data_IF_028652958995
#
_entry.id   IF_028652958995
#
_cell.length_a   1.000
_cell.length_b   1.000
_cell.length_c   1.000
_cell.angle_alpha   90.00
_cell.angle_beta   90.00
_cell.angle_gamma   90.00
#
_symmetry.space_group_name_H-M   'P 1'
#
loop_
_entity.id
_entity.type
_entity.pdbx_description
1 polymer ?
#
# COMPACT_ATOMS: atom_id res chain seq x y z
N UNK A 1 -37.12 1.15 -45.11
CA UNK A 1 -36.87 1.90 -44.63
C UNK A 1 -38.81 1.54 -42.93
N UNK A 2 -38.21 2.14 -41.83
CA UNK A 2 -37.28 2.87 -41.17
C UNK A 2 -36.22 1.73 -40.08
N UNK A 3 -35.03 1.58 -39.47
CA UNK A 3 -34.42 0.99 -38.52
C UNK A 3 -34.97 2.71 -37.26
N UNK A 4 -34.99 2.17 -36.73
CA UNK A 4 -35.03 2.94 -35.05
C UNK A 4 -34.39 2.91 -33.95
N UNK A 5 -32.92 2.53 -33.91
CA UNK A 5 -32.42 2.50 -32.53
C UNK A 5 -32.60 3.15 -31.39
N UNK A 6 -32.02 2.65 -30.40
CA UNK A 6 -31.93 3.57 -29.06
C UNK A 6 -33.10 2.47 -27.82
N UNK A 7 -32.65 2.15 -26.94
CA UNK A 7 -31.40 2.69 -26.01
C UNK A 7 -30.58 1.48 -25.30
N UNK A 8 -29.13 1.25 -25.72
CA UNK A 8 -28.38 0.75 -24.76
C UNK A 8 -27.49 1.63 -23.71
N UNK A 9 -28.05 1.39 -22.67
CA UNK A 9 -27.24 1.91 -21.51
C UNK A 9 -26.30 1.55 -21.25
N UNK A 10 -25.29 2.79 -21.69
CA UNK A 10 -23.96 3.27 -21.36
C UNK A 10 -23.84 2.99 -20.06
N UNK A 11 -23.60 1.89 -19.31
CA UNK A 11 -23.12 1.92 -18.00
C UNK A 11 -21.70 2.56 -17.92
N UNK A 12 -21.18 3.68 -18.01
CA UNK A 12 -19.55 3.76 -17.97
C UNK A 12 -19.26 3.94 -16.46
N UNK A 13 -18.47 2.23 -16.45
CA UNK A 13 -17.81 2.36 -15.49
C UNK A 13 -16.59 2.91 -15.29
N UNK A 14 -16.61 4.27 -14.44
CA UNK A 14 -15.47 4.70 -13.69
C UNK A 14 -14.91 3.57 -12.94
N UNK A 15 -13.59 3.45 -13.32
CA UNK A 15 -12.75 2.70 -12.51
C UNK A 15 -12.27 3.63 -11.49
N UNK A 16 -12.67 3.59 -9.95
CA UNK A 16 -12.63 4.19 -9.29
C UNK A 16 -12.03 3.20 -8.17
N UNK A 17 -10.72 2.41 -8.33
CA UNK A 17 -10.17 1.71 -7.54
C UNK A 17 -8.64 1.90 -7.65
N UNK A 18 -8.04 2.88 -7.96
CA UNK A 18 -7.02 3.27 -7.97
C UNK A 18 -6.32 4.64 -7.97
N UNK A 19 -6.82 5.21 -6.82
CA UNK A 19 -6.43 6.59 -6.58
C UNK A 19 -5.31 6.96 -4.99
N UNK A 20 -4.37 6.50 -5.30
CA UNK A 20 -3.28 7.52 -4.39
C UNK A 20 -3.71 9.10 -4.72
N UNK A 21 -3.64 9.63 -3.58
CA UNK A 21 -4.11 11.14 -3.48
C UNK A 21 -3.16 11.94 -4.27
N UNK A 22 -3.19 12.49 -5.83
CA UNK A 22 -2.20 12.90 -6.49
C UNK A 22 -2.61 14.86 -5.90
N UNK A 23 -1.45 15.22 -5.51
CA UNK A 23 -1.22 16.11 -5.20
C UNK A 23 -1.56 17.34 -6.37
N UNK A 24 -2.15 18.50 -6.14
CA UNK A 24 -2.24 19.77 -6.79
C UNK A 24 -1.62 19.82 -8.11
N UNK A 25 -2.60 19.47 -9.00
CA UNK A 25 -2.62 20.38 -10.36
C UNK A 25 -3.51 21.64 -10.41
N UNK A 26 -2.46 22.87 -10.50
CA UNK A 26 -2.98 23.86 -10.58
C UNK A 26 -3.28 24.45 -11.70
N UNK A 27 -4.59 24.90 -12.62
CA UNK A 27 -4.18 25.09 -14.15
C UNK A 27 -3.62 26.40 -14.19
N UNK A 28 -2.62 26.32 -15.20
CA UNK A 28 -2.05 27.46 -16.11
C UNK A 28 -3.19 28.62 -16.74
N UNK A 29 -3.01 29.70 -16.88
CA UNK A 29 -4.25 30.47 -17.65
C UNK A 29 -4.15 29.93 -19.31
N UNK A 30 -4.77 29.99 -19.98
CA UNK A 30 -5.37 30.12 -21.22
C UNK A 30 -4.61 31.50 -22.07
N UNK A 31 -4.42 31.99 -22.22
CA UNK A 31 -4.13 33.10 -23.39
C UNK A 31 -5.15 32.38 -24.41
N UNK A 32 -5.79 32.84 -24.82
CA UNK A 32 -6.56 33.03 -26.69
C UNK A 32 -5.87 34.75 -26.71
N UNK A 33 -5.45 34.35 -27.87
CA UNK A 33 -5.02 35.40 -29.21
C UNK A 33 -7.07 35.93 -29.97
N UNK A 34 -7.35 36.79 -29.70
CA UNK A 34 -8.05 36.94 -31.44
C UNK A 34 -8.04 37.11 -32.04
N UNK A 35 -8.87 37.10 -32.99
CA UNK A 35 -9.04 37.10 -34.73
C UNK A 35 -8.08 38.43 -35.75
N UNK A 36 -7.88 38.11 -36.66
CA UNK A 36 -8.39 38.86 -38.17
C UNK A 36 -7.35 40.43 -38.05
N UNK A 37 -6.31 40.53 -38.79
CA UNK A 37 -6.75 40.76 -40.31
C UNK A 37 -5.65 40.91 -41.44
N UNK A 38 -5.05 40.94 -42.19
CA UNK A 38 -3.92 41.15 -43.47
C UNK A 38 -4.69 41.56 -44.26
N UNK A 39 -4.26 42.71 -44.96
CA UNK A 39 -3.76 42.81 -45.92
C UNK A 39 -2.51 43.17 -46.74
N UNK A 40 -2.54 43.16 -48.03
CA UNK A 40 -0.95 43.32 -48.63
C UNK A 40 -0.03 44.30 -49.02
N UNK A 41 1.59 44.57 -49.40
CA UNK A 41 1.96 45.63 -49.00
C UNK A 41 2.48 46.13 -50.46
N UNK A 42 3.51 47.06 -50.57
CA UNK A 42 4.45 47.85 -51.16
C UNK A 42 3.57 49.42 -52.05
N UNK A 43 4.72 49.89 -52.29
CA UNK A 43 6.30 50.40 -51.74
C UNK A 43 6.35 51.91 -51.70
N UNK A 44 7.94 52.04 -50.96
CA UNK A 44 8.73 53.11 -51.29
C UNK A 44 9.47 53.65 -50.33
N UNK A 45 11.13 53.17 -50.68
CA UNK A 45 12.23 53.80 -50.09
C UNK A 45 12.37 55.19 -50.37
N UNK A 46 13.59 56.42 -49.94
CA UNK A 46 14.77 55.98 -49.13
C UNK A 46 15.06 57.12 -47.87
N UNK A 47 16.25 56.91 -47.51
CA UNK A 47 17.41 57.75 -46.68
C UNK A 47 17.59 56.92 -45.74
N UNK A 48 19.29 57.23 -45.91
CA UNK A 48 19.88 56.84 -44.68
C UNK A 48 20.55 57.63 -43.83
N UNK A 49 21.77 57.57 -42.70
CA UNK A 49 22.07 56.88 -41.88
C UNK A 49 22.87 56.74 -40.57
N UNK A 50 23.33 55.90 -39.96
CA UNK A 50 23.19 55.18 -38.40
C UNK A 50 24.17 56.62 -37.73
N UNK A 51 23.97 56.36 -36.23
CA UNK A 51 25.20 56.24 -35.41
C UNK A 51 25.56 54.77 -34.73
N UNK A 52 26.28 54.53 -33.78
CA UNK A 52 26.91 53.65 -33.50
C UNK A 52 25.94 52.65 -32.32
N UNK A 53 26.63 51.09 -32.24
CA UNK A 53 26.66 50.71 -31.43
C UNK A 53 27.25 50.62 -30.03
N UNK A 54 26.82 50.94 -28.73
CA UNK A 54 27.51 51.00 -27.68
C UNK A 54 27.32 49.28 -27.14
N UNK A 55 27.83 49.11 -26.94
CA UNK A 55 29.04 47.45 -26.22
C UNK A 55 28.29 47.41 -24.88
N UNK A 56 27.63 46.21 -24.48
CA UNK A 56 27.24 45.68 -23.11
C UNK A 56 27.53 44.17 -23.26
N UNK A 57 28.64 44.26 -22.15
CA UNK A 57 28.73 42.43 -22.25
C UNK A 57 28.00 41.72 -21.35
N UNK A 58 27.04 40.96 -21.77
CA UNK A 58 26.27 39.89 -20.63
C UNK A 58 26.97 38.54 -20.45
N UNK A 59 27.48 38.63 -18.61
CA UNK A 59 28.33 37.83 -18.50
C UNK A 59 27.28 36.83 -18.53
N UNK A 60 27.56 35.11 -18.68
CA UNK A 60 26.90 34.12 -19.22
C UNK A 60 26.86 33.52 -17.59
N UNK A 61 26.16 33.32 -16.48
CA UNK A 61 25.83 32.83 -15.55
C UNK A 61 25.41 31.38 -15.61
N UNK A 62 26.82 30.63 -16.05
CA UNK A 62 26.57 28.75 -15.76
C UNK A 62 25.85 28.94 -14.04
N UNK A 63 24.71 28.08 -14.39
CA UNK A 63 23.99 27.58 -13.61
C UNK A 63 24.54 26.03 -13.32
N UNK A 64 25.39 25.92 -12.78
CA UNK A 64 25.43 24.44 -12.12
C UNK A 64 24.76 23.38 -11.47
N UNK A 65 23.68 23.05 -12.34
CA UNK A 65 23.20 22.13 -11.27
C UNK A 65 23.87 21.10 -10.62
N UNK A 66 23.63 21.23 -9.66
CA UNK A 66 24.42 20.16 -8.74
C UNK A 66 22.98 19.43 -8.80
N UNK A 67 22.40 18.33 -9.04
CA UNK A 67 22.02 17.42 -8.78
C UNK A 67 23.05 16.37 -8.66
N UNK A 68 22.92 16.62 -6.79
CA UNK A 68 23.60 15.61 -6.14
C UNK A 68 23.14 14.06 -6.41
N UNK A 69 24.08 13.27 -7.52
CA UNK A 69 23.75 11.35 -7.15
C UNK A 69 24.44 11.06 -6.22
N UNK A 70 23.95 11.19 -4.97
CA UNK A 70 24.41 10.48 -3.75
C UNK A 70 25.34 9.82 -4.42
N UNK A 71 26.64 9.45 -4.00
CA UNK A 71 27.22 8.39 -4.28
C UNK A 71 26.23 7.07 -3.36
N UNK A 72 26.69 5.77 -3.78
CA UNK A 72 26.50 4.14 -3.30
C UNK A 72 26.93 4.05 -1.96
N UNK A 73 27.15 4.86 -0.72
CA UNK A 73 27.50 4.81 0.14
C UNK A 73 27.25 3.33 0.64
N UNK A 74 28.86 2.77 0.48
CA UNK A 74 28.21 1.06 0.86
C UNK A 74 28.44 0.90 2.36
N UNK A 75 27.20 1.09 2.68
CA UNK A 75 26.81 0.95 4.49
C UNK A 75 26.57 -0.18 4.16
N UNK A 76 27.44 -0.70 5.61
CA UNK A 76 27.92 -2.25 5.74
C UNK A 76 27.00 -3.10 5.79
N UNK A 77 27.16 -4.38 5.00
CA UNK A 77 26.21 -5.73 4.91
C UNK A 77 25.51 -5.91 6.00
N UNK A 78 24.55 -4.87 6.47
CA UNK A 78 24.00 -5.62 7.71
C UNK A 78 23.32 -6.55 7.50
N UNK A 79 23.75 -7.91 7.58
CA UNK A 79 23.58 -9.15 7.93
C UNK A 79 22.61 -9.87 9.28
N UNK A 80 21.73 -10.99 8.68
CA UNK A 80 21.20 -11.61 10.19
C UNK A 80 22.00 -11.37 11.40
N UNK A 81 23.51 -12.33 11.07
CA UNK A 81 24.12 -12.78 12.40
C UNK A 81 24.69 -11.41 12.50
N UNK A 82 24.57 -9.95 11.97
CA UNK A 82 25.16 -9.05 12.67
C UNK A 82 24.63 -7.88 14.03
N UNK A 83 23.00 -8.10 13.02
CA UNK A 83 21.88 -6.94 13.78
C UNK A 83 20.87 -7.41 13.67
N UNK A 84 20.81 -8.45 13.75
CA UNK A 84 19.36 -9.34 13.57
C UNK A 84 18.32 -9.35 14.94
N UNK A 85 19.16 -9.90 15.96
CA UNK A 85 19.15 -9.43 17.35
C UNK A 85 18.79 -8.43 18.11
N UNK A 86 19.25 -7.34 17.49
CA UNK A 86 18.97 -5.62 17.93
C UNK A 86 18.09 -5.26 16.93
N UNK A 87 17.69 -5.40 15.92
CA UNK A 87 16.28 -5.13 15.30
C UNK A 87 15.06 -5.13 16.18
N UNK A 88 15.32 -7.23 16.33
CA UNK A 88 14.06 -7.63 16.40
C UNK A 88 13.95 -7.18 17.99
N UNK A 89 14.72 -6.74 19.06
CA UNK A 89 14.73 -6.04 20.38
C UNK A 89 14.55 -4.68 20.30
N UNK A 90 14.61 -4.32 19.44
CA UNK A 90 14.02 -2.81 19.22
C UNK A 90 12.45 -2.68 19.16
N UNK A 91 12.08 -3.65 18.22
CA UNK A 91 11.02 -4.09 17.51
C UNK A 91 10.37 -5.13 18.61
N UNK A 92 10.57 -5.23 19.56
CA UNK A 92 9.84 -5.89 20.37
C UNK A 92 8.66 -6.41 20.77
N UNK A 93 7.74 -4.79 20.83
CA UNK A 93 6.02 -4.55 21.36
C UNK A 93 5.65 -4.62 20.24
N UNK A 94 6.25 -4.73 18.75
CA UNK A 94 5.88 -4.96 17.75
C UNK A 94 5.26 -6.31 17.57
N UNK A 95 5.90 -7.23 17.71
CA UNK A 95 5.60 -8.99 18.29
C UNK A 95 4.86 -9.05 19.00
N UNK A 96 4.66 -8.49 20.46
CA UNK A 96 3.29 -8.48 21.45
C UNK A 96 2.45 -8.28 20.77
N UNK A 97 2.57 -7.42 20.07
CA UNK A 97 0.77 -6.68 19.53
C UNK A 97 0.62 -7.85 18.47
N UNK A 98 1.74 -7.96 17.80
CA UNK A 98 1.11 -9.43 16.22
C UNK A 98 0.68 -10.49 17.02
N UNK A 99 1.08 -10.98 18.71
CA UNK A 99 0.91 -12.32 19.17
C UNK A 99 -0.47 -11.85 20.28
N UNK A 100 -0.53 -10.65 20.24
CA UNK A 100 -2.17 -10.33 21.11
C UNK A 100 -3.20 -10.21 19.69
N UNK A 101 -2.99 -9.82 18.29
CA UNK A 101 -4.00 -9.76 17.48
C UNK A 101 -4.03 -11.35 17.07
N UNK A 102 -3.05 -12.29 17.06
CA UNK A 102 -3.49 -13.26 16.62
C UNK A 102 -4.13 -13.70 17.50
N UNK A 103 -4.31 -13.71 18.74
CA UNK A 103 -5.26 -14.13 20.37
C UNK A 103 -6.51 -13.33 20.10
N UNK A 104 -6.79 -12.22 19.59
CA UNK A 104 -7.73 -12.00 19.39
C UNK A 104 -8.94 -12.23 18.01
N UNK A 105 -7.97 -12.83 17.39
CA UNK A 105 -8.46 -13.48 15.94
C UNK A 105 -9.00 -14.77 16.40
N UNK A 106 -8.16 -15.49 16.71
CA UNK A 106 -8.48 -16.99 17.12
C UNK A 106 -9.89 -16.68 18.72
N UNK A 107 -9.86 -15.65 19.46
CA UNK A 107 -11.37 -15.47 20.17
C UNK A 107 -12.08 -15.17 19.54
N UNK A 108 -12.45 -14.63 18.62
CA UNK A 108 -13.73 -14.19 17.39
C UNK A 108 -14.02 -15.40 17.13
N UNK A 109 -13.01 -16.36 16.24
CA UNK A 109 -13.51 -17.48 15.44
C UNK A 109 -14.39 -18.34 16.21
N UNK A 110 -14.00 -18.34 17.86
CA UNK A 110 -15.07 -19.28 19.13
C UNK A 110 -16.70 -18.52 19.31
N UNK A 111 -16.73 -17.18 18.58
CA UNK A 111 -17.47 -16.11 19.01
C UNK A 111 -18.75 -16.73 18.36
N UNK A 112 -19.98 -16.75 18.85
CA UNK A 112 -21.39 -17.30 17.99
C UNK A 112 -21.66 -16.13 17.29
N UNK A 113 -21.62 -16.46 15.95
CA UNK A 113 -22.40 -14.84 15.19
C UNK A 113 -23.40 -14.62 15.42
N UNK A 114 -24.19 -13.19 15.42
CA UNK A 114 -25.51 -13.03 15.04
C UNK A 114 -26.31 -13.97 14.38
N UNK A 115 -27.14 -13.48 14.63
CA UNK A 115 -28.49 -14.69 13.44
C UNK A 115 -29.67 -14.08 13.12
N UNK A 116 -29.13 -13.76 12.08
CA UNK A 116 -29.92 -13.07 11.30
C UNK A 116 -31.19 -13.59 10.74
N UNK A 117 -32.08 -12.91 10.90
CA UNK A 117 -33.63 -13.22 10.22
C UNK A 117 -33.17 -14.15 8.99
N UNK A 118 -34.19 -15.40 9.27
CA UNK A 118 -34.42 -15.82 7.48
C UNK A 118 -35.35 -16.44 7.34
N UNK A 119 -36.32 -15.56 6.57
CA UNK A 119 -37.72 -15.70 5.95
C UNK A 119 -38.21 -17.03 5.23
N UNK A 120 -38.84 -17.14 4.75
CA UNK A 120 -38.96 -18.58 3.93
C UNK A 120 -38.93 -18.02 2.23
N UNK A 121 -39.48 -16.65 2.23
CA UNK A 121 -39.56 -15.81 0.95
C UNK A 121 -38.00 -16.01 0.56
N UNK A 122 -36.97 -15.85 1.48
CA UNK A 122 -35.47 -15.48 1.48
C UNK A 122 -34.68 -16.60 0.78
N UNK A 123 -35.34 -17.71 1.11
CA UNK A 123 -34.44 -19.54 1.31
C UNK A 123 -34.69 -19.44 -0.62
N UNK A 124 -34.97 -19.01 -1.05
CA UNK A 124 -35.09 -19.53 -1.90
C UNK A 124 -33.74 -19.24 -3.00
N UNK A 125 -33.15 -17.88 -2.77
CA UNK A 125 -31.64 -17.13 -2.92
C UNK A 125 -30.54 -17.86 -2.16
N UNK A 126 -30.70 -18.72 -1.57
CA UNK A 126 -29.85 -19.33 -0.53
C UNK A 126 -29.77 -21.05 -0.66
N UNK A 127 -30.42 -21.50 -1.48
CA UNK A 127 -30.23 -22.88 -2.05
C UNK A 127 -29.49 -23.40 -2.94
N UNK A 128 -28.53 -22.78 -3.38
CA UNK A 128 -27.24 -22.86 -3.78
C UNK A 128 -26.83 -24.41 -3.11
N UNK A 129 -26.10 -25.16 -4.76
CA UNK A 129 -25.82 -26.49 -3.52
C UNK A 129 -24.54 -26.62 -2.73
N UNK A 130 -24.66 -27.24 -1.67
CA UNK A 130 -23.10 -27.17 -0.21
C UNK A 130 -22.16 -28.00 -1.48
N UNK A 131 -21.25 -27.67 -1.86
CA UNK A 131 -19.88 -27.58 -2.21
C UNK A 131 -18.43 -27.26 -1.50
N UNK A 132 -17.85 -28.44 -1.50
CA UNK A 132 -16.62 -28.40 -1.36
C UNK A 132 -15.53 -26.83 -1.46
N UNK A 133 -14.89 -26.96 -0.80
CA UNK A 133 -13.98 -25.84 -1.13
C UNK A 133 -12.86 -25.97 -1.96
N UNK A 134 -12.65 -24.91 -3.13
CA UNK A 134 -11.66 -24.90 -4.21
C UNK A 134 -10.52 -24.88 -3.57
N UNK A 135 -10.51 -23.55 -2.89
CA UNK A 135 -8.78 -23.34 -2.02
C UNK A 135 -9.59 -23.35 -1.16
N UNK A 136 -8.66 -24.75 -0.01
CA UNK A 136 -9.44 -24.08 1.59
C UNK A 136 -8.84 -23.07 2.29
N UNK A 137 -8.90 -23.23 3.64
CA UNK A 137 -8.62 -22.20 4.66
C UNK A 137 -7.28 -22.12 4.56
N UNK A 138 -6.85 -23.06 5.17
CA UNK A 138 -5.47 -23.57 5.50
C UNK A 138 -4.64 -22.99 4.22
N UNK A 139 -5.07 -22.97 2.93
CA UNK A 139 -4.34 -22.31 1.54
C UNK A 139 -4.01 -21.01 1.68
N UNK A 140 -5.23 -20.26 2.15
CA UNK A 140 -4.87 -18.70 2.62
C UNK A 140 -3.16 -18.13 2.90
N UNK A 141 -3.27 -18.61 4.22
CA UNK A 141 -1.88 -18.26 4.90
C UNK A 141 -0.83 -18.65 3.85
N UNK A 142 -0.41 -19.87 3.32
CA UNK A 142 0.40 -20.37 2.71
C UNK A 142 0.42 -19.56 1.52
N UNK A 143 -0.77 -18.78 0.99
CA UNK A 143 -0.44 -17.69 -0.22
C UNK A 143 -0.08 -16.80 0.20
N UNK A 144 -0.80 -16.12 1.24
CA UNK A 144 -0.68 -14.57 1.82
C UNK A 144 0.92 -14.46 2.56
N UNK A 145 1.44 -15.45 3.11
CA UNK A 145 2.71 -14.99 4.15
C UNK A 145 3.58 -16.10 3.55
N UNK A 146 3.67 -17.42 3.02
CA UNK A 146 4.79 -18.05 3.44
C UNK A 146 4.99 -17.71 1.87
N UNK A 147 4.57 -17.28 0.47
CA UNK A 147 4.82 -17.24 -0.44
C UNK A 147 5.59 -15.60 -0.38
N UNK A 148 4.83 -14.67 -0.15
CA UNK A 148 5.73 -13.32 -0.08
C UNK A 148 7.23 -13.62 1.10
N UNK A 149 6.86 -14.34 2.35
CA UNK A 149 8.14 -14.41 2.47
C UNK A 149 9.44 -15.17 1.93
N UNK A 150 8.92 -16.04 0.75
CA UNK A 150 10.23 -16.67 0.12
C UNK A 150 10.55 -15.33 -0.77
N UNK A 151 9.59 -14.21 -1.54
CA UNK A 151 10.07 -13.44 -2.36
C UNK A 151 10.98 -12.52 -1.54
N UNK A 152 10.66 -12.43 -0.51
CA UNK A 152 11.81 -11.07 0.89
C UNK A 152 12.79 -11.52 0.88
N UNK A 153 12.51 -13.00 1.49
CA UNK A 153 14.08 -14.03 1.19
C UNK A 153 14.89 -14.01 0.08
N UNK A 154 14.27 -14.12 -1.17
CA UNK A 154 15.13 -13.82 -2.52
C UNK A 154 15.67 -12.82 -2.54
N UNK A 155 15.65 -11.77 -2.13
CA UNK A 155 15.63 -10.20 -2.35
C UNK A 155 16.77 -9.74 -1.40
N UNK A 156 16.61 -10.31 0.06
CA UNK A 156 17.55 -10.29 0.87
C UNK A 156 18.84 -10.91 0.57
N UNK A 157 18.76 -12.56 0.09
CA UNK A 157 19.99 -12.80 -0.31
C UNK A 157 20.97 -12.17 -1.86
N UNK A 158 20.05 -11.24 -2.30
CA UNK A 158 20.98 -10.53 -3.31
C UNK A 158 21.08 -9.14 -2.44
N UNK A 159 19.91 -8.36 -1.79
CA UNK A 159 20.45 -7.21 -1.11
C UNK A 159 21.85 -7.16 0.52
N UNK A 160 21.31 -8.36 0.87
CA UNK A 160 21.38 -8.49 2.30
C UNK A 160 21.48 -7.83 3.04
N UNK A 161 20.16 -6.67 3.19
CA UNK A 161 19.66 -5.57 3.70
C UNK A 161 18.70 -6.64 4.94
N UNK A 162 19.06 -6.86 6.27
CA UNK A 162 18.36 -7.30 7.27
C UNK A 162 16.70 -6.37 7.79
N UNK A 163 17.12 -4.91 7.62
CA UNK A 163 16.13 -3.97 7.73
C UNK A 163 15.07 -4.09 6.85
N UNK A 164 14.71 -4.28 5.54
CA UNK A 164 14.31 -4.71 4.31
C UNK A 164 13.65 -6.06 4.92
N UNK A 165 14.03 -6.94 4.67
CA UNK A 165 13.59 -8.43 5.14
C UNK A 165 12.62 -8.30 6.91
N UNK A 166 13.37 -7.35 7.70
CA UNK A 166 12.51 -7.81 8.60
C UNK A 166 11.41 -6.73 8.51
N UNK A 167 11.58 -5.82 8.50
CA UNK A 167 9.84 -4.63 7.98
C UNK A 167 8.73 -5.62 7.32
N UNK A 168 9.40 -6.03 5.79
CA UNK A 168 8.78 -6.54 5.31
C UNK A 168 7.89 -7.75 5.82
N UNK A 169 8.96 -8.76 6.72
CA UNK A 169 7.98 -9.78 7.40
C UNK A 169 7.30 -8.86 8.37
N UNK A 170 7.12 -8.65 9.23
CA UNK A 170 6.07 -7.32 10.19
C UNK A 170 5.49 -6.87 9.40
N UNK A 171 5.65 -5.74 8.40
CA UNK A 171 4.71 -5.40 7.65
C UNK A 171 3.68 -6.32 7.23
N UNK A 172 3.45 -7.21 6.62
CA UNK A 172 3.03 -8.08 6.33
C UNK A 172 2.01 -9.47 7.41
N UNK A 173 2.71 -9.70 8.15
CA UNK A 173 2.22 -10.40 9.18
C UNK A 173 1.16 -9.39 9.89
N UNK A 174 0.86 -7.65 10.13
CA UNK A 174 0.02 -7.03 10.69
C UNK A 174 -0.87 -6.76 9.71
N UNK A 175 -0.44 -6.23 8.43
CA UNK A 175 -1.71 -6.83 7.07
C UNK A 175 -2.56 -7.82 7.21
N UNK A 176 -2.06 -8.92 7.22
CA UNK A 176 -2.98 -10.29 7.10
C UNK A 176 -3.79 -10.16 8.71
N UNK A 177 -3.08 -10.37 10.17
CA UNK A 177 -3.88 -10.43 11.15
C UNK A 177 -4.62 -9.19 11.61
N UNK A 178 -3.87 -7.66 11.20
CA UNK A 178 -5.45 -6.66 11.03
C UNK A 178 -6.54 -6.91 10.57
N UNK A 179 -6.14 -7.06 9.37
CA UNK A 179 -7.41 -7.79 8.39
C UNK A 179 -8.16 -9.51 8.78
N UNK A 180 -7.72 -10.23 8.95
CA UNK A 180 -8.48 -10.98 9.76
C UNK A 180 -9.30 -10.32 10.97
N UNK A 181 -8.68 -9.52 12.00
CA UNK A 181 -9.28 -9.69 12.81
C UNK A 181 -10.66 -8.79 12.75
N UNK A 182 -10.83 -7.78 11.63
CA UNK A 182 -11.61 -7.03 11.31
C UNK A 182 -12.57 -7.53 10.42
N UNK A 183 -11.74 -8.80 9.33
CA UNK A 183 -13.08 -9.83 8.98
C UNK A 183 -13.68 -9.95 9.69
N UNK A 184 -12.97 -10.83 10.77
CA UNK A 184 -14.08 -11.65 11.72
C UNK A 184 -14.89 -11.27 12.82
N UNK A 185 -14.70 -9.64 13.14
CA UNK A 185 -15.41 -8.87 14.27
C UNK A 185 -16.64 -8.70 13.01
N UNK A 186 -16.08 -8.24 12.20
CA UNK A 186 -17.65 -7.99 10.59
C UNK A 186 -18.43 -9.49 10.56
N UNK A 187 -17.81 -10.08 10.57
CA UNK A 187 -18.35 -11.29 10.41
C UNK A 187 -19.83 -12.19 11.13
N UNK A 188 -18.71 -11.58 12.71
CA UNK A 188 -20.00 -12.01 13.68
C UNK A 188 -21.26 -11.08 13.96
N UNK A 189 -20.49 -9.53 14.11
CA UNK A 189 -21.64 -8.27 14.16
C UNK A 189 -22.38 -8.72 12.86
N UNK A 190 -22.51 -9.20 11.62
CA UNK A 190 -23.13 -8.66 10.56
C UNK A 190 -24.40 -10.00 10.76
N UNK A 191 -23.46 -11.81 10.52
CA UNK A 191 -24.09 -12.87 10.53
C UNK A 191 -25.42 -12.94 9.34
N UNK A 192 -24.46 -12.31 8.41
CA UNK A 192 -24.79 -12.85 7.08
C UNK A 192 -25.35 -14.11 6.49
N UNK A 193 -26.42 -14.83 6.30
CA UNK A 193 -26.19 -16.45 5.14
C UNK A 193 -25.31 -16.09 4.25
N UNK A 194 -24.54 -17.43 4.21
CA UNK A 194 -24.39 -17.94 2.83
C UNK A 194 -25.33 -18.32 1.59
N UNK A 195 -24.78 -18.44 0.67
CA UNK A 195 -25.54 -18.95 -0.27
C UNK A 195 -26.32 -20.47 -0.76
N UNK A 196 -25.42 -20.84 -0.04
CA UNK A 196 -25.81 -22.28 0.16
C UNK A 196 -26.25 -22.96 1.70
N UNK A 197 -26.88 -21.82 2.22
CA UNK A 197 -27.30 -21.52 3.63
C UNK A 197 -28.55 -22.94 3.45
N UNK A 198 -29.70 -22.84 3.09
CA UNK A 198 -30.74 -24.04 3.10
C UNK A 198 -30.11 -25.45 2.86
N UNK A 199 -28.75 -25.98 2.81
CA UNK A 199 -28.30 -27.30 2.92
C UNK A 199 -27.49 -27.44 4.15
N UNK A 200 -26.94 -26.22 4.88
CA UNK A 200 -26.69 -26.28 5.98
C UNK A 200 -27.57 -26.27 7.10
N UNK A 201 -28.65 -25.86 6.90
CA UNK A 201 -29.92 -26.29 7.98
C UNK A 201 -30.38 -26.91 7.99
N UNK A 202 -30.83 -27.41 6.52
CA UNK A 202 -31.50 -28.58 6.50
C UNK A 202 -30.96 -29.77 5.90
N UNK A 203 -30.35 -30.71 6.27
CA UNK A 203 -29.73 -31.58 5.48
C UNK A 203 -30.15 -32.77 4.94
N UNK A 204 -31.87 -32.94 5.08
CA UNK A 204 -32.33 -33.85 4.74
C UNK A 204 -33.46 -33.02 3.65
N UNK A 205 -33.35 -31.87 3.51
CA UNK A 205 -34.23 -30.93 2.81
C UNK A 205 -35.46 -30.45 2.80
N UNK A 206 -35.82 -30.75 4.25
CA UNK A 206 -37.19 -30.20 4.83
C UNK A 206 -37.11 -29.40 5.57
N UNK A 207 -37.82 -28.22 4.91
CA UNK A 207 -37.92 -26.72 5.45
C UNK A 207 -38.83 -26.69 6.69
N UNK A 208 -37.83 -26.01 7.89
CA UNK A 208 -38.70 -25.52 9.06
C UNK A 208 -38.70 -23.86 9.62
N UNK A 209 -39.82 -23.79 10.13
CA UNK A 209 -39.85 -22.01 10.04
C UNK A 209 -40.81 -21.99 11.31
N UNK A 210 -40.60 -21.09 12.10
CA UNK A 210 -41.64 -20.49 13.65
C UNK A 210 -42.47 -20.40 13.01
N UNK A 211 -43.73 -20.35 13.20
CA UNK A 211 -44.99 -20.30 12.54
C UNK A 211 -45.62 -19.17 12.72
N UNK A 212 -44.79 -18.26 14.33
CA UNK A 212 -45.52 -16.86 14.51
C UNK A 212 -44.51 -16.01 13.94
N UNK A 213 -43.05 -16.37 13.95
CA UNK A 213 -41.69 -15.13 13.82
C UNK A 213 -41.74 -15.20 12.38
N UNK A 214 -41.77 -16.29 11.52
CA UNK A 214 -41.79 -16.61 10.32
C UNK A 214 -39.91 -16.89 10.49
N UNK A 215 -39.43 -17.23 11.36
CA UNK A 215 -37.74 -16.90 11.23
C UNK A 215 -37.54 -18.70 11.03
N UNK A 216 -36.71 -19.26 10.70
CA UNK A 216 -35.86 -20.54 10.51
C UNK A 216 -35.52 -21.36 11.29
N UNK A 217 -36.15 -22.53 11.38
CA UNK A 217 -35.63 -23.81 11.91
C UNK A 217 -34.29 -24.77 12.13
N UNK A 218 -33.22 -24.52 12.07
CA UNK A 218 -32.45 -25.29 11.33
C UNK A 218 -31.88 -26.37 12.50
N UNK A 219 -31.78 -27.80 11.79
CA UNK A 219 -31.63 -28.83 12.70
C UNK A 219 -30.57 -29.74 12.05
N UNK A 220 -29.56 -29.01 11.13
CA UNK A 220 -28.42 -29.54 10.69
C UNK A 220 -27.32 -29.08 11.30
N UNK A 221 -26.37 -29.43 11.38
CA UNK A 221 -24.91 -29.65 12.35
C UNK A 221 -24.39 -28.02 12.43
N UNK A 222 -24.31 -27.83 14.01
CA UNK A 222 -24.22 -26.69 14.32
C UNK A 222 -23.17 -25.70 14.08
N UNK A 223 -21.66 -25.96 13.74
CA UNK A 223 -20.61 -25.90 13.54
C UNK A 223 -20.94 -25.84 11.87
N UNK A 224 -21.74 -26.40 11.11
CA UNK A 224 -21.67 -26.21 9.90
C UNK A 224 -22.82 -24.86 9.82
N UNK A 225 -24.12 -24.91 10.48
CA UNK A 225 -24.53 -23.69 10.66
C UNK A 225 -24.10 -22.54 11.00
N UNK A 226 -23.31 -22.32 12.03
CA UNK A 226 -22.43 -21.27 12.81
C UNK A 226 -21.67 -20.72 11.35
N UNK A 227 -21.17 -21.66 10.40
CA UNK A 227 -20.46 -21.07 9.12
C UNK A 227 -21.11 -20.54 8.09
N UNK A 228 -22.40 -21.14 8.22
CA UNK A 228 -23.42 -20.86 6.98
C UNK A 228 -23.91 -19.46 7.16
N UNK A 229 -23.53 -18.73 8.94
CA UNK A 229 -23.99 -17.28 8.97
C UNK A 229 -22.89 -16.11 8.83
N UNK A 230 -21.64 -16.87 8.96
CA UNK A 230 -20.59 -16.09 8.43
C UNK A 230 -20.10 -15.35 7.26
N UNK A 231 -21.15 -15.04 6.04
CA UNK A 231 -20.79 -14.77 5.06
C UNK A 231 -20.36 -13.76 4.66
N UNK A 232 -20.79 -12.49 4.70
CA UNK A 232 -19.98 -10.80 4.83
C UNK A 232 -18.71 -10.70 6.03
N UNK A 233 -18.58 -10.23 5.81
CA UNK A 233 -17.17 -10.15 4.34
C UNK A 233 -16.23 -11.46 4.44
N UNK A 234 -15.71 -12.10 2.91
CA UNK A 234 -15.46 -12.64 2.58
C UNK A 234 -13.70 -12.81 3.28
N UNK A 235 -13.42 -13.88 4.65
CA UNK A 235 -12.24 -14.28 4.37
C UNK A 235 -10.87 -14.65 3.74
N UNK A 236 -11.63 -14.96 2.65
CA UNK A 236 -10.51 -15.39 1.33
C UNK A 236 -10.21 -14.64 1.01
N UNK A 237 -10.88 -13.72 0.31
CA UNK A 237 -10.92 -12.23 0.07
C UNK A 237 -9.91 -11.40 0.54
N UNK A 238 -10.45 -11.11 1.73
CA UNK A 238 -9.80 -9.81 2.22
C UNK A 238 -8.17 -10.51 3.03
N UNK A 239 -8.31 -12.03 3.33
CA UNK A 239 -6.46 -12.38 3.48
C UNK A 239 -6.24 -12.33 2.31
N UNK A 240 -6.71 -12.79 1.13
CA UNK A 240 -5.88 -13.21 -0.27
C UNK A 240 -4.85 -11.82 -0.49
N UNK A 241 -6.43 -10.82 -0.36
CA UNK A 241 -6.08 -9.00 -0.56
C UNK A 241 -4.78 -8.25 -0.12
N UNK A 242 -5.08 -8.92 1.38
CA UNK A 242 -4.02 -8.30 2.42
C UNK A 242 -2.49 -8.50 2.01
N UNK A 243 -2.27 -9.62 2.11
CA UNK A 243 -0.94 -10.27 1.83
C UNK A 243 -0.13 -10.37 0.86
N UNK A 244 -1.13 -10.57 -0.60
CA UNK A 244 -0.25 -10.36 -1.84
C UNK A 244 -0.96 -8.80 -2.14
N UNK A 245 -1.66 -7.54 -1.78
CA UNK A 245 -1.85 -6.17 -2.06
C UNK A 245 -0.55 -5.70 -1.11
N UNK A 246 0.23 -6.49 -0.04
CA UNK A 246 0.93 -5.73 0.22
C UNK A 246 2.33 -6.34 -0.49
N UNK A 247 2.09 -7.81 -0.64
CA UNK A 247 3.63 -7.86 -1.88
C UNK A 247 3.47 -6.93 -3.14
N UNK A 248 2.06 -6.75 -3.73
CA UNK A 248 2.23 -6.04 -4.91
C UNK A 248 3.03 -4.71 -4.62
N UNK A 249 2.57 -3.81 -3.43
CA UNK A 249 2.86 -2.77 -3.19
C UNK A 249 4.60 -2.49 -2.98
N UNK A 250 5.27 -3.79 -2.29
CA UNK A 250 6.64 -4.04 -1.81
C UNK A 250 7.18 -4.24 -2.98
N UNK A 251 6.78 -4.91 -3.99
CA UNK A 251 7.54 -5.38 -5.72
C UNK A 251 7.33 -3.60 -6.07
N UNK A 252 5.90 -2.96 -6.53
CA UNK A 252 6.34 -1.85 -6.98
C UNK A 252 7.10 -0.74 -6.09
N UNK A 253 7.81 -0.99 -5.22
CA UNK A 253 9.01 0.00 -4.33
C UNK A 253 10.05 -0.75 -5.03
N UNK A 254 10.27 -1.92 -5.16
CA UNK A 254 11.32 -2.92 -5.11
C UNK A 254 11.94 -3.16 -6.78
N UNK A 255 10.82 -2.67 -7.59
CA UNK A 255 11.20 -3.06 -9.01
C UNK A 255 11.42 -1.53 -9.67
N UNK A 256 11.08 -0.58 -8.57
CA UNK A 256 10.50 0.69 -9.46
C UNK A 256 9.45 1.19 -10.42
N UNK A 257 8.61 0.51 -9.94
CA UNK A 257 7.59 0.79 -11.27
C UNK A 257 7.25 1.86 -12.16
N UNK A 258 7.35 3.05 -10.86
CA UNK A 258 6.89 4.05 -11.54
C UNK A 258 7.94 4.86 -11.87
N UNK A 259 9.35 4.80 -11.85
CA UNK A 259 10.39 5.59 -12.48
C UNK A 259 10.41 6.23 -13.54
N UNK A 260 9.37 6.69 -14.28
CA UNK A 260 9.17 7.21 -15.81
C UNK A 260 9.82 6.62 -16.58
N UNK A 261 10.46 5.14 -17.09
CA UNK A 261 11.00 4.74 -17.79
C UNK A 261 10.10 4.10 -18.99
N UNK A 262 8.93 3.82 -18.30
CA UNK A 262 8.17 3.05 -19.43
C UNK A 262 8.10 1.52 -19.92
N UNK A 263 8.67 0.70 -18.53
CA UNK A 263 8.97 -0.59 -18.77
C UNK A 263 7.62 -1.25 -18.52
N UNK A 264 6.75 -1.50 -18.85
CA UNK A 264 5.57 -2.18 -18.77
C UNK A 264 5.76 -3.61 -17.86
N UNK A 265 6.86 -4.31 -18.28
CA UNK A 265 6.46 -5.49 -17.80
C UNK A 265 7.62 -5.40 -15.84
N UNK A 266 7.64 -4.32 -15.85
CA UNK A 266 7.31 -4.22 -13.97
C UNK A 266 6.55 -4.39 -13.44
N UNK A 267 4.97 -3.61 -14.08
CA UNK A 267 3.80 -3.42 -13.61
C UNK A 267 3.16 -4.97 -14.06
N UNK A 268 3.51 -5.67 -15.15
CA UNK A 268 3.09 -7.06 -14.74
C UNK A 268 3.74 -7.73 -13.77
N UNK A 269 4.68 -7.58 -13.24
CA UNK A 269 5.22 -8.37 -11.79
C UNK A 269 4.35 -7.85 -11.02
N UNK A 270 3.86 -6.67 -10.72
CA UNK A 270 3.45 -5.69 -9.69
C UNK A 270 2.15 -6.37 -9.57
N UNK A 271 0.60 -6.37 -10.82
CA UNK A 271 0.19 -6.85 -10.78
C UNK A 271 -0.39 -8.75 -10.67
N UNK A 272 0.57 -9.25 -10.58
CA UNK A 272 0.52 -10.74 -10.55
C UNK A 272 -0.10 -11.12 -9.30
N UNK A 273 0.82 -11.11 -8.46
CA UNK A 273 -0.16 -11.13 -6.93
C UNK A 273 -1.86 -10.72 -6.98
N UNK A 274 -1.91 -9.97 -7.52
CA UNK A 274 -3.41 -9.24 -7.39
C UNK A 274 -4.13 -10.02 -8.31
N UNK A 275 -3.80 -10.56 -9.43
CA UNK A 275 -4.04 -11.37 -9.99
C UNK A 275 -4.66 -12.49 -9.50
N UNK A 276 -3.25 -13.33 -8.89
CA UNK A 276 -3.80 -14.49 -7.58
C UNK A 276 -4.42 -13.93 -6.76
N UNK A 277 -4.76 -12.95 -6.32
CA UNK A 277 -5.97 -12.58 -5.40
C UNK A 277 -6.96 -12.94 -5.39
N UNK A 278 -7.08 -12.28 -6.94
CA UNK A 278 -8.60 -12.40 -7.60
C UNK A 278 -8.57 -13.65 -7.60
N UNK A 279 -8.02 -14.85 -8.36
CA UNK A 279 -7.99 -15.99 -8.36
C UNK A 279 -8.80 -16.19 -7.45
N UNK A 280 -8.16 -16.59 -5.71
CA UNK A 280 -8.85 -16.93 -4.68
C UNK A 280 -9.94 -16.34 -4.12
N UNK A 281 -10.50 -14.98 -4.53
CA UNK A 281 -12.00 -14.03 -4.78
C UNK A 281 -12.78 -14.56 -5.12
N UNK A 282 -12.48 -15.55 -6.51
CA UNK A 282 -13.64 -15.46 -7.48
C UNK A 282 -13.98 -16.83 -7.52
N UNK A 283 -13.13 -17.92 -6.93
CA UNK A 283 -13.48 -19.51 -6.37
C UNK A 283 -14.32 -19.11 -5.59
N UNK A 284 -14.18 -18.35 -4.81
CA UNK A 284 -15.95 -17.79 -3.26
C UNK A 284 -17.17 -18.25 -4.18
N UNK A 285 -16.98 -17.14 -5.43
CA UNK A 285 -18.29 -16.99 -5.49
C UNK A 285 -18.45 -18.30 -6.45
N UNK A 286 -17.72 -19.52 -7.13
CA UNK A 286 -17.43 -19.90 -7.88
C UNK A 286 -17.94 -21.18 -7.27
N UNK A 287 -17.69 -21.33 -5.53
CA UNK A 287 -18.15 -22.54 -4.77
C UNK A 287 -18.93 -22.54 -4.25
N UNK A 288 -20.06 -21.19 -4.46
CA UNK A 288 -21.25 -20.63 -3.70
C UNK A 288 -21.29 -20.26 -2.35
N UNK A 289 -19.80 -20.13 -1.87
CA UNK A 289 -19.53 -20.30 -0.26
C UNK A 289 -19.89 -18.58 -0.09
N UNK A 290 -20.33 -17.47 -0.98
CA UNK A 290 -19.88 -16.26 -0.27
C UNK A 290 -20.63 -15.58 -1.62
N UNK A 291 -21.51 -14.55 -1.39
CA UNK A 291 -21.75 -14.09 -2.24
C UNK A 291 -20.77 -13.03 -3.15
N UNK A 292 -20.81 -12.20 -4.55
CA UNK A 292 -20.32 -11.43 -4.62
C UNK A 292 -19.52 -9.76 -4.26
N UNK A 293 -20.68 -9.63 -3.35
CA UNK A 293 -20.67 -8.28 -2.54
C UNK A 293 -19.68 -8.62 -1.44
N UNK A 294 -19.68 -10.24 -1.23
CA UNK A 294 -19.06 -10.45 0.57
C UNK A 294 -17.62 -10.29 -0.26
N UNK A 295 -17.13 -10.92 -1.19
CA UNK A 295 -16.20 -10.68 -2.38
C UNK A 295 -15.25 -9.64 -2.30
N UNK A 296 -16.05 -8.91 -2.84
CA UNK A 296 -15.78 -7.43 -3.35
C UNK A 296 -15.55 -6.42 -2.09
N UNK A 297 -16.47 -6.57 -0.93
CA UNK A 297 -15.96 -5.82 0.44
C UNK A 297 -14.64 -6.44 0.98
N UNK A 298 -14.68 -7.82 0.84
CA UNK A 298 -13.34 -8.38 1.34
C UNK A 298 -12.11 -8.01 0.83
N UNK A 299 -12.17 -7.55 -0.46
CA UNK A 299 -11.00 -7.18 -1.57
C UNK A 299 -10.76 -5.92 -1.16
N UNK A 300 -11.56 -4.90 -0.61
CA UNK A 300 -11.66 -3.58 -0.82
C UNK A 300 -10.59 -3.53 0.77
N UNK A 301 -11.40 -4.38 2.42
CA UNK A 301 -10.89 -4.17 3.46
C UNK A 301 -9.04 -4.77 3.20
N UNK A 302 -8.94 -5.74 2.22
CA UNK A 302 -7.32 -6.22 2.57
C UNK A 302 -6.36 -5.38 1.71
N UNK A 303 -7.03 -4.33 0.27
CA UNK A 303 -6.24 -4.01 -0.16
C UNK A 303 -6.08 -2.89 0.63
N UNK A 304 -7.20 -2.18 1.45
CA UNK A 304 -6.93 -0.60 2.13
C UNK A 304 -6.04 -1.05 3.33
N UNK A 305 -6.11 -2.15 4.30
CA UNK A 305 -4.92 -2.49 5.02
C UNK A 305 -4.07 -2.98 4.77
N UNK A 306 -3.61 -3.89 3.73
CA UNK A 306 -2.27 -3.66 3.19
C UNK A 306 -1.68 -2.29 3.13
N UNK A 307 -2.40 -1.40 2.34
CA UNK A 307 -1.92 0.00 2.12
C UNK A 307 -1.62 0.63 3.17
N UNK A 308 -1.92 0.89 4.02
CA UNK A 308 -1.86 1.64 5.51
C UNK A 308 -0.56 0.29 6.12
N UNK A 309 -0.45 -0.89 6.43
CA UNK A 309 0.51 -0.91 6.52
C UNK A 309 1.64 -1.39 5.93
N UNK A 310 1.88 -1.23 4.40
CA UNK A 310 2.85 -1.57 3.63
C UNK A 310 3.66 0.40 4.03
N UNK A 311 2.63 1.37 4.03
CA UNK A 311 3.30 2.36 4.32
C UNK A 311 3.96 3.27 5.85
N UNK A 312 3.32 2.48 6.29
CA UNK A 312 4.09 2.29 7.94
C UNK A 312 5.34 2.53 8.03
N UNK A 313 6.10 1.09 6.98
CA UNK A 313 7.39 0.84 7.00
C UNK A 313 8.08 1.04 5.86
N UNK A 314 7.16 1.47 4.68
CA UNK A 314 7.88 1.99 3.64
C UNK A 314 7.76 2.88 2.73
N UNK A 315 8.11 3.83 1.70
CA UNK A 315 7.92 4.85 1.31
C UNK A 315 7.36 4.80 0.39
N UNK A 316 6.25 5.43 -0.62
CA UNK A 316 5.23 5.57 -1.96
C UNK A 316 6.33 4.92 -2.72
N UNK A 317 5.63 3.78 -3.67
CA UNK A 317 6.18 3.49 -4.91
C UNK A 317 6.88 4.10 -5.61
N UNK A 318 6.66 5.53 -5.57
CA UNK A 318 7.06 6.88 -6.46
C UNK A 318 7.73 8.06 -6.22
N UNK A 319 8.23 7.48 -4.77
CA UNK A 319 9.15 8.40 -4.46
C UNK A 319 10.84 7.63 -4.76
N UNK A 320 11.61 8.38 -5.06
CA UNK A 320 13.15 8.63 -5.53
C UNK A 320 13.82 6.93 -4.84
N UNK A 321 13.43 7.07 -3.22
CA UNK A 321 13.96 6.61 -2.56
C UNK A 321 12.96 5.08 -1.84
N UNK A 322 12.22 4.82 -2.73
CA UNK A 322 11.48 3.63 -2.34
C UNK A 322 12.12 2.08 -2.40
N UNK A 323 13.45 1.84 -2.55
CA UNK A 323 13.87 0.70 -2.86
C UNK A 323 14.21 0.68 -1.14
N UNK A 324 13.90 1.24 -0.52
CA UNK A 324 14.62 1.17 1.27
C UNK A 324 13.67 1.38 2.18
N UNK A 325 12.98 0.54 3.19
CA UNK A 325 12.73 1.55 4.75
C UNK A 325 13.05 2.43 5.20
N UNK A 326 11.80 2.95 5.99
CA UNK A 326 12.18 4.08 6.85
C UNK A 326 13.02 3.87 7.81
N UNK A 327 13.26 2.72 8.30
CA UNK A 327 14.41 2.49 9.38
C UNK A 327 15.73 3.02 8.96
N UNK A 328 16.33 2.49 7.58
CA UNK A 328 17.22 2.16 6.59
C UNK A 328 17.94 3.82 6.56
N UNK A 329 16.84 4.31 6.66
CA UNK A 329 17.24 6.43 6.57
C UNK A 329 17.52 6.30 7.84
N UNK A 330 16.93 6.11 8.63
CA UNK A 330 17.15 6.84 10.03
C UNK A 330 18.11 6.46 10.21
N UNK A 331 18.94 4.62 10.29
CA UNK A 331 20.01 4.91 10.92
C UNK A 331 21.39 5.15 9.99
N UNK A 332 21.07 5.25 8.54
CA UNK A 332 22.03 6.32 7.59
C UNK A 332 22.41 7.29 8.53
N UNK A 333 21.31 8.47 9.20
CA UNK A 333 21.55 10.10 9.75
C UNK A 333 22.26 9.66 11.09
N UNK A 334 21.89 8.47 11.58
CA UNK A 334 22.42 8.22 13.04
C UNK A 334 23.69 8.24 12.91
N UNK A 335 24.00 6.88 11.92
CA UNK A 335 25.74 6.39 11.24
C UNK A 335 26.42 7.79 10.86
N UNK A 336 25.98 8.51 10.71
CA UNK A 336 27.03 9.91 9.89
C UNK A 336 26.79 10.76 11.54
N UNK A 337 26.00 10.85 12.18
CA UNK A 337 25.81 11.75 13.62
C UNK A 337 26.95 11.04 14.16
N UNK A 338 27.03 9.72 14.46
CA UNK A 338 28.32 9.50 15.49
C UNK A 338 29.40 9.26 14.56
N UNK A 339 29.63 9.36 13.26
CA UNK A 339 30.90 9.25 12.67
C UNK A 339 31.33 10.70 12.81
N UNK A 340 30.45 11.89 12.55
CA UNK A 340 30.88 13.52 12.99
C UNK A 340 31.03 13.54 14.04
N UNK A 341 30.67 13.16 15.47
CA UNK A 341 30.89 13.22 16.68
C UNK A 341 32.36 12.49 17.18
N UNK A 342 32.60 11.31 16.56
CA UNK A 342 33.97 10.72 16.82
C UNK A 342 34.65 11.51 16.37
N UNK A 343 34.44 12.20 14.62
CA UNK A 343 35.71 13.10 14.57
C UNK A 343 35.82 14.53 15.05
N UNK A 344 34.74 15.08 15.60
CA UNK A 344 34.94 15.63 16.73
C UNK A 344 35.83 15.60 17.82
N UNK A 345 36.16 14.31 18.49
CA UNK A 345 36.72 13.74 19.69
C UNK A 345 38.02 13.52 18.92
N UNK A 346 38.26 13.09 18.13
CA UNK A 346 39.80 12.65 17.91
C UNK A 346 40.80 14.07 17.35
N UNK A 347 40.09 14.92 17.67
CA UNK A 347 40.79 16.38 17.23
C UNK A 347 41.73 16.98 18.23
N UNK A 348 42.03 16.52 19.52
CA UNK A 348 42.10 17.05 20.49
C UNK A 348 43.24 15.80 21.12
N UNK A 349 44.44 15.42 21.00
CA UNK A 349 45.74 14.52 21.16
C UNK A 349 46.83 15.16 20.86
N UNK A 350 47.88 16.32 21.63
CA UNK A 350 48.89 16.66 22.22
C UNK A 350 49.58 17.52 20.94
N UNK A 351 49.85 18.72 20.98
CA UNK A 351 51.60 19.24 21.25
C UNK A 351 51.58 20.98 21.66
N UNK A 352 52.23 21.22 22.48
CA UNK A 352 53.08 21.96 23.35
C UNK A 352 52.66 23.40 22.83
N UNK A 353 52.82 24.35 23.97
CA UNK A 353 53.37 25.39 24.06
C UNK A 353 53.12 27.16 23.40
N UNK A 354 52.59 27.85 24.91
CA UNK A 354 53.04 29.01 24.25
C UNK A 354 52.36 30.67 23.85
N UNK A 355 51.12 31.45 24.24
CA UNK A 355 51.14 32.63 24.05
C UNK A 355 49.81 33.06 24.19
N UNK A 356 50.06 34.48 24.58
CA UNK A 356 48.12 34.83 24.95
C UNK A 356 47.92 35.35 23.96
N UNK A 357 46.56 35.44 24.33
CA UNK A 357 45.16 36.72 23.55
C UNK A 357 44.17 36.43 22.84
N UNK A 358 43.03 36.85 23.69
CA UNK A 358 41.48 37.40 23.34
C UNK A 358 40.68 36.37 22.45
N UNK A 359 39.51 36.43 22.49
CA UNK A 359 38.65 36.39 21.67
C UNK A 359 37.59 35.62 21.73
N UNK A 360 36.35 35.94 21.97
CA UNK A 360 34.94 35.36 22.32
C UNK A 360 34.58 34.60 20.65
N UNK A 361 33.19 33.79 20.27
CA UNK A 361 32.41 33.95 19.85
C UNK A 361 32.24 32.46 19.31
N UNK A 362 31.44 31.42 19.54
CA UNK A 362 30.50 30.50 18.28
C UNK A 362 29.40 29.92 18.97
N UNK A 363 28.34 30.54 19.40
CA UNK A 363 27.21 30.27 19.58
C UNK A 363 26.09 30.62 18.43
N UNK A 364 26.30 29.73 16.88
CA UNK A 364 25.11 30.58 15.69
C UNK A 364 25.03 29.35 15.36
N UNK A 365 25.37 28.28 14.76
CA UNK A 365 25.11 27.16 14.28
C UNK A 365 23.76 26.69 14.39
N UNK A 366 23.44 25.76 15.31
CA UNK A 366 22.77 24.96 15.42
C UNK A 366 20.77 25.58 15.32
N UNK A 367 20.60 26.93 15.20
CA UNK A 367 19.28 27.76 14.53
C UNK A 367 19.53 27.46 12.56
N UNK A 368 20.10 27.88 12.53
CA UNK A 368 20.03 27.34 11.10
C UNK A 368 19.53 26.23 10.13
N UNK A 369 19.70 25.28 10.72
CA UNK A 369 20.04 23.82 10.80
C UNK A 369 18.20 23.56 10.65
N UNK A 370 17.61 24.16 12.13
CA UNK A 370 16.36 24.28 12.47
C UNK A 370 15.16 24.78 11.49
N UNK A 371 15.69 25.95 11.01
CA UNK A 371 14.90 26.37 10.39
C UNK A 371 14.46 26.28 8.89
N UNK A 372 15.91 25.57 8.11
CA UNK A 372 15.51 24.86 6.67
C UNK A 372 14.56 23.63 6.54
N UNK A 373 14.71 23.49 7.83
CA UNK A 373 13.58 21.95 8.12
C UNK A 373 12.24 22.48 8.16
N UNK A 374 11.98 23.42 8.56
CA UNK A 374 10.79 24.20 8.83
C UNK A 374 10.11 24.82 7.41
N UNK A 375 10.85 25.38 6.92
CA UNK A 375 10.49 26.42 5.20
C UNK A 375 10.62 25.12 4.23
N UNK A 376 10.70 23.66 4.12
CA UNK A 376 10.35 22.60 3.06
C UNK A 376 8.84 22.10 3.91
N UNK A 377 8.49 22.70 4.29
CA UNK A 377 6.82 21.89 4.29
C UNK A 377 6.14 23.15 4.03
N UNK A 378 6.31 24.41 3.23
CA UNK A 378 4.89 24.66 2.52
C UNK A 378 5.26 24.73 1.37
N UNK A 379 5.41 23.96 0.50
CA UNK A 379 4.27 24.69 -0.61
C UNK A 379 3.50 23.20 -1.54
#
# INVERSE_FOLDING_TARGET
MHQSHRCVAHLQFSSCFLFVPLRGFTPCPRHSPASASTPLPSPHSPASPAPPPRKSTRRRRRSVGLVGKMPDIQLGCHTIRSHGTSVARLHMYDWIILLFLAVVDGLLNIIEPFHRFVGRDMMTDLRYPLKGNTIPFWAVPLIAIVLPWVVFGGIYFKKKNVYDLHHGILGILYSVLITAVITDAIKDGVGRPRPDFFWRCFPDGIPNFNNVTGDVICHGERSVIKEGYKSFPSGHSSGAFAGLGFLAWYLAGKLKAFNREGHIAKLCLVFLPLLVASLVAVSRVDDYWHHWQDVFAGGIIGLTVASFCYLQFFPYPFDADAIWPHAHFQQLAESRSNGNENSHNMGWTETDAFHEGAGAVALRDTSLVLDSMESGRRF
#
